data_IF_072931000678
#
_entry.id   IF_072931000678
#
_cell.length_a   1.000
_cell.length_b   1.000
_cell.length_c   1.000
_cell.angle_alpha   90.00
_cell.angle_beta   90.00
_cell.angle_gamma   90.00
#
_symmetry.space_group_name_H-M   'P 1'
#
loop_
_entity.id
_entity.type
_entity.pdbx_description
1 polymer ?
#
# COMPACT_ATOMS: atom_id res chain seq x y z
N UNK A 1 -25.00 18.09 28.93
CA UNK A 1 -23.89 18.45 28.18
C UNK A 1 -23.20 18.00 28.29
N UNK A 2 -23.04 16.78 27.02
CA UNK A 2 -21.94 15.67 26.61
C UNK A 2 -22.33 15.33 25.20
N UNK A 3 -21.53 15.98 24.08
CA UNK A 3 -22.12 15.66 22.55
C UNK A 3 -21.53 14.51 22.28
N UNK A 4 -21.84 13.66 21.55
CA UNK A 4 -21.83 12.66 20.59
C UNK A 4 -19.96 12.55 20.77
N UNK A 5 -20.15 10.75 21.06
CA UNK A 5 -18.68 10.28 20.22
C UNK A 5 -19.47 9.36 19.12
N UNK A 6 -19.89 10.09 17.76
CA UNK A 6 -20.14 8.86 16.69
C UNK A 6 -19.13 9.30 15.73
N UNK A 7 -18.27 8.17 15.18
CA UNK A 7 -17.64 7.63 13.82
C UNK A 7 -16.21 6.82 14.11
N UNK A 8 -17.31 5.17 14.25
CA UNK A 8 -17.44 4.40 13.02
C UNK A 8 -16.20 4.46 12.07
N UNK A 9 -15.27 3.31 12.29
CA UNK A 9 -14.63 2.37 10.93
C UNK A 9 -14.83 0.98 11.46
N UNK A 10 -15.78 0.17 11.09
CA UNK A 10 -16.09 -0.93 10.79
C UNK A 10 -14.96 -1.26 9.91
N UNK A 11 -14.73 -2.87 10.16
CA UNK A 11 -14.58 -3.72 9.20
C UNK A 11 -13.32 -3.82 8.71
N UNK A 12 -12.49 -5.10 9.15
CA UNK A 12 -12.65 -6.26 8.18
C UNK A 12 -11.38 -6.88 8.58
N UNK A 13 -11.06 -8.03 9.31
CA UNK A 13 -10.57 -9.21 9.02
C UNK A 13 -11.01 -9.55 7.70
N UNK A 14 -9.59 -10.13 7.40
CA UNK A 14 -9.37 -11.31 6.17
C UNK A 14 -8.35 -11.53 6.56
N UNK A 15 -7.99 -12.78 6.78
CA UNK A 15 -7.20 -13.94 6.05
C UNK A 15 -6.85 -14.13 5.00
N UNK A 16 -5.60 -14.08 4.17
CA UNK A 16 -5.23 -15.50 3.53
C UNK A 16 -3.85 -15.27 2.64
N UNK A 17 -3.21 -16.71 2.61
CA UNK A 17 -2.19 -17.47 1.68
C UNK A 17 -1.04 -16.45 1.56
N UNK A 18 0.25 -17.10 2.19
CA UNK A 18 0.98 -18.29 1.86
C UNK A 18 1.82 -17.24 0.58
N UNK A 19 2.95 -16.78 0.58
CA UNK A 19 4.20 -16.57 -0.04
C UNK A 19 5.26 -17.74 -0.18
N UNK A 20 4.78 -19.03 -1.38
CA UNK A 20 5.84 -19.58 -1.19
C UNK A 20 6.75 -19.44 -2.35
N UNK A 21 8.09 -19.07 -1.65
CA UNK A 21 9.38 -19.27 -1.82
C UNK A 21 9.44 -19.70 -3.03
N UNK A 22 8.98 -19.84 -3.64
CA UNK A 22 9.85 -20.64 -5.27
C UNK A 22 11.28 -19.49 -5.92
N UNK A 23 12.39 -19.90 -5.29
CA UNK A 23 13.92 -19.59 -5.96
C UNK A 23 13.39 -19.51 -7.52
N UNK A 24 13.36 -18.97 -8.50
CA UNK A 24 13.25 -19.27 -9.69
C UNK A 24 14.27 -18.21 -10.62
N UNK A 25 15.16 -18.70 -11.69
CA UNK A 25 16.01 -17.93 -12.14
C UNK A 25 15.83 -16.39 -12.33
N UNK A 26 16.86 -16.13 -12.64
CA UNK A 26 16.99 -14.43 -12.96
C UNK A 26 16.83 -14.33 -14.11
N UNK A 27 15.35 -14.21 -14.51
CA UNK A 27 15.07 -13.73 -15.75
C UNK A 27 15.04 -12.25 -15.49
N UNK A 28 15.24 -10.88 -16.64
CA UNK A 28 15.63 -9.44 -16.26
C UNK A 28 14.16 -8.80 -16.49
N UNK A 29 14.17 -9.49 -14.72
CA UNK A 29 12.78 -8.72 -14.15
C UNK A 29 12.23 -7.76 -14.75
N UNK A 30 11.09 -7.23 -16.21
CA UNK A 30 10.61 -5.83 -16.40
C UNK A 30 10.32 -5.33 -15.18
N UNK A 31 10.56 -4.10 -15.37
CA UNK A 31 10.30 -2.80 -14.01
C UNK A 31 8.12 -2.78 -14.23
N UNK A 32 8.04 -3.29 -13.33
CA UNK A 32 6.48 -2.99 -13.00
C UNK A 32 6.38 -1.66 -12.99
N UNK A 33 5.22 -1.51 -14.01
CA UNK A 33 4.77 0.04 -13.97
C UNK A 33 3.59 -0.04 -13.08
N UNK A 34 4.01 0.88 -11.99
CA UNK A 34 2.38 1.66 -11.20
C UNK A 34 1.67 2.58 -12.15
N UNK A 35 0.48 2.90 -12.33
CA UNK A 35 -0.87 3.68 -12.28
C UNK A 35 -0.59 5.05 -10.95
N UNK A 36 -0.39 5.85 -11.25
CA UNK A 36 -0.71 6.84 -10.15
C UNK A 36 -2.06 6.68 -9.03
N UNK A 37 -2.96 6.37 -9.65
CA UNK A 37 -3.96 6.12 -8.56
C UNK A 37 -3.50 4.42 -7.63
N UNK A 38 -2.80 3.57 -8.37
CA UNK A 38 -2.19 2.73 -7.45
C UNK A 38 -1.40 2.82 -6.29
N UNK A 39 -0.64 3.97 -6.73
CA UNK A 39 0.78 4.53 -5.75
C UNK A 39 -0.35 5.40 -4.62
N UNK A 40 -0.89 5.97 -4.88
CA UNK A 40 -2.09 6.80 -4.19
C UNK A 40 -2.73 6.06 -3.15
N UNK A 41 -3.21 5.28 -3.49
CA UNK A 41 -4.34 4.34 -2.90
C UNK A 41 -3.14 3.37 -2.02
N UNK A 42 -2.33 3.26 -2.54
CA UNK A 42 -0.75 2.39 -1.20
C UNK A 42 -0.56 3.24 -0.54
N UNK A 43 -0.64 4.49 -0.94
CA UNK A 43 -0.02 6.19 0.19
C UNK A 43 -1.05 6.03 1.09
N UNK A 44 -2.04 6.45 0.72
CA UNK A 44 -3.20 6.59 1.49
C UNK A 44 -3.47 5.20 2.88
N UNK A 45 -3.50 3.81 2.72
CA UNK A 45 -3.49 2.97 3.00
C UNK A 45 -2.12 2.53 3.93
N UNK A 46 -0.85 2.89 3.69
CA UNK A 46 0.34 3.29 4.37
C UNK A 46 0.54 4.62 5.69
N UNK A 47 -0.21 5.25 5.31
CA UNK A 47 -0.38 6.52 6.17
C UNK A 47 -1.77 5.86 7.04
N UNK A 48 -3.04 5.33 6.89
CA UNK A 48 -4.27 4.95 7.95
C UNK A 48 -3.58 3.77 8.48
N UNK A 49 -2.47 2.55 8.07
CA UNK A 49 -2.14 1.66 8.76
C UNK A 49 -0.36 1.61 9.15
N UNK A 50 0.04 1.00 8.20
CA UNK A 50 1.49 0.73 8.24
C UNK A 50 1.90 0.75 6.90
N UNK A 51 3.20 1.06 6.57
CA UNK A 51 3.92 0.64 5.51
C UNK A 51 3.96 -0.46 5.15
N UNK A 52 4.60 -1.97 6.06
CA UNK A 52 4.70 -3.01 6.06
C UNK A 52 3.11 -3.68 5.61
N UNK A 53 2.13 -3.15 6.40
CA UNK A 53 0.69 -3.85 5.89
C UNK A 53 0.42 -3.24 4.33
N UNK A 54 0.64 -2.23 4.09
CA UNK A 54 0.66 -1.62 2.71
C UNK A 54 1.63 -2.46 1.92
N UNK A 55 2.60 -2.76 1.68
CA UNK A 55 3.57 -3.70 0.99
C UNK A 55 2.85 -5.37 0.61
N UNK A 56 2.42 -5.94 2.08
CA UNK A 56 1.75 -7.20 1.73
C UNK A 56 0.37 -6.91 0.96
N UNK A 57 -0.55 -5.74 1.46
CA UNK A 57 -1.91 -5.62 0.51
C UNK A 57 -1.41 -5.35 -1.42
N UNK A 58 -0.47 -4.74 -1.33
CA UNK A 58 -0.15 -4.40 -2.72
C UNK A 58 0.45 -5.22 -3.92
N UNK A 59 1.28 -5.98 -2.71
CA UNK A 59 2.13 -6.78 -3.24
C UNK A 59 3.45 -5.75 -3.91
N UNK A 60 3.83 -4.94 -3.06
CA UNK A 60 4.42 -3.87 -3.83
C UNK A 60 5.89 -3.64 -2.63
N UNK A 61 7.07 -4.06 -2.50
CA UNK A 61 7.86 -3.30 -1.79
C UNK A 61 8.48 -2.69 -0.56
N UNK A 62 8.22 -2.39 0.23
CA UNK A 62 8.27 -1.79 1.12
C UNK A 62 9.14 -0.37 0.76
N UNK A 63 9.81 -0.45 -0.08
CA UNK A 63 11.37 0.56 0.03
C UNK A 63 10.45 1.50 -1.17
N UNK A 64 9.55 0.64 -2.19
CA UNK A 64 8.75 1.58 -3.11
C UNK A 64 7.62 2.15 -3.17
N UNK A 65 7.02 1.49 -1.05
CA UNK A 65 6.10 2.15 -0.82
C UNK A 65 6.34 3.69 -0.03
N UNK A 66 7.60 3.04 1.15
CA UNK A 66 7.97 4.53 1.01
C UNK A 66 8.65 5.59 0.20
N UNK A 67 9.31 5.18 -0.89
CA UNK A 67 9.83 6.26 -1.72
C UNK A 67 8.21 7.25 -1.95
N UNK A 68 7.47 5.94 -2.37
CA UNK A 68 5.60 6.70 -3.00
C UNK A 68 5.37 7.58 -1.87
N UNK A 69 5.35 7.23 -0.64
CA UNK A 69 5.13 8.12 0.64
C UNK A 69 5.37 9.27 0.41
N UNK A 70 6.99 9.37 0.81
CA UNK A 70 7.85 10.34 0.62
C UNK A 70 7.59 11.69 -0.71
N UNK A 71 6.96 10.75 -2.11
CA UNK A 71 6.90 11.50 -2.99
C UNK A 71 5.19 11.75 -3.24
N UNK A 72 4.46 11.51 -2.05
CA UNK A 72 2.67 11.74 -1.67
C UNK A 72 2.28 13.27 -2.66
N UNK A 73 3.37 14.21 -2.32
CA UNK A 73 2.95 15.40 -2.60
C UNK A 73 2.93 15.93 -4.53
N UNK A 74 4.71 15.17 -5.04
CA UNK A 74 4.30 15.12 -6.36
C UNK A 74 2.91 14.13 -7.18
N UNK A 75 3.07 12.89 -6.52
CA UNK A 75 1.62 12.12 -7.06
C UNK A 75 0.36 12.56 -7.37
N UNK A 76 0.30 13.27 -5.95
CA UNK A 76 -1.13 13.95 -6.09
C UNK A 76 -1.30 15.45 -6.95
N UNK A 77 0.11 15.79 -7.59
CA UNK A 77 -0.03 16.99 -8.77
C UNK A 77 -0.01 16.32 -10.43
N UNK A 78 0.34 14.81 -10.17
CA UNK A 78 0.11 14.33 -11.61
C UNK A 78 -0.88 13.51 -11.98
N UNK A 79 -1.77 13.41 -10.74
CA UNK A 79 -3.64 13.15 -10.99
C UNK A 79 -4.14 13.73 -11.93
#
# INVERSE_FOLDING_TARGET
>A
MSDKIEQKNSDSELNSESQEKSQESKSSRKRKAYSIEKKLEAVDYANKYSKSSASKKFGVGRTQIINWVNQEEKLRQEQ
#
